data_IF_866400677249
#
_entry.id   IF_866400677249
#
_cell.length_a   1.000
_cell.length_b   1.000
_cell.length_c   1.000
_cell.angle_alpha   90.00
_cell.angle_beta   90.00
_cell.angle_gamma   90.00
#
_symmetry.space_group_name_H-M   'P 1'
#
loop_
_entity.id
_entity.type
_entity.pdbx_description
1 polymer ?
#
# COMPACT_ATOMS: atom_id res chain seq x y z
N UNK A 1 12.92 -0.07 17.64
CA UNK A 1 12.93 0.49 17.35
C UNK A 1 12.20 0.71 16.32
N UNK A 2 11.35 2.17 16.24
CA UNK A 2 10.50 2.47 14.28
C UNK A 2 11.81 2.48 13.71
N UNK A 3 11.06 2.00 12.08
CA UNK A 3 12.33 2.31 10.94
C UNK A 3 12.47 4.28 11.20
N UNK A 4 11.51 5.16 11.39
CA UNK A 4 11.56 6.31 11.72
C UNK A 4 12.64 7.30 12.49
N UNK A 5 12.87 6.13 13.72
CA UNK A 5 13.85 6.58 14.46
C UNK A 5 15.18 6.15 14.35
N UNK A 6 15.10 5.22 13.47
CA UNK A 6 16.79 4.36 12.84
C UNK A 6 16.70 5.38 11.72
N UNK A 7 15.84 6.01 11.16
CA UNK A 7 16.49 7.11 9.89
C UNK A 7 17.06 7.95 10.45
N UNK A 8 16.29 8.83 11.78
CA UNK A 8 16.70 9.90 12.72
C UNK A 8 17.94 10.16 13.28
N UNK A 9 18.15 8.16 13.42
CA UNK A 9 19.59 7.96 14.07
C UNK A 9 20.77 8.43 13.02
N UNK A 10 20.49 8.40 12.18
CA UNK A 10 21.37 8.25 11.10
C UNK A 10 21.15 9.87 10.10
N UNK A 11 20.32 10.36 10.17
CA UNK A 11 19.74 11.95 9.75
C UNK A 11 19.68 12.74 11.21
N UNK A 12 20.43 13.04 11.67
CA UNK A 12 20.14 14.40 12.76
C UNK A 12 19.31 15.49 12.76
N UNK A 13 19.48 15.51 11.12
CA UNK A 13 18.69 16.76 10.44
C UNK A 13 17.26 16.89 10.31
N UNK A 14 16.58 15.56 10.37
CA UNK A 14 15.35 14.84 10.57
C UNK A 14 14.99 14.91 11.41
N UNK A 15 15.96 14.47 12.85
CA UNK A 15 15.13 14.18 13.65
C UNK A 15 15.31 15.59 14.38
N UNK A 16 15.26 17.03 14.13
CA UNK A 16 16.11 18.37 14.59
C UNK A 16 14.65 18.87 14.09
N UNK A 17 13.58 18.37 12.96
CA UNK A 17 12.59 18.46 12.39
C UNK A 17 11.13 18.34 13.38
N UNK A 18 11.39 16.72 13.91
CA UNK A 18 10.25 16.92 15.03
C UNK A 18 10.13 17.51 16.38
N UNK A 19 8.70 17.45 16.42
CA UNK A 19 8.18 18.54 17.55
C UNK A 19 8.07 17.33 19.06
N UNK A 20 9.07 17.20 19.75
CA UNK A 20 9.42 16.50 20.52
C UNK A 20 8.81 16.50 21.89
N UNK A 21 8.10 17.95 22.43
CA UNK A 21 7.41 18.58 23.18
C UNK A 21 6.73 17.43 24.02
N UNK A 22 5.95 17.65 25.32
CA UNK A 22 5.39 17.18 25.77
C UNK A 22 3.83 17.21 24.97
N UNK A 23 3.59 15.98 25.37
CA UNK A 23 1.88 15.85 24.19
C UNK A 23 2.18 15.49 22.73
N UNK A 24 3.22 16.43 21.90
CA UNK A 24 2.68 16.40 20.87
C UNK A 24 3.48 14.95 19.95
N UNK A 25 4.19 14.80 19.84
CA UNK A 25 4.53 13.54 19.06
C UNK A 25 4.12 12.03 20.15
N UNK A 26 4.05 11.30 19.94
CA UNK A 26 3.54 9.99 20.62
C UNK A 26 3.93 9.05 20.21
N UNK A 27 4.52 7.96 20.58
CA UNK A 27 4.51 6.35 20.08
C UNK A 27 4.55 5.84 21.66
N UNK A 28 2.93 4.83 21.45
CA UNK A 28 2.35 3.93 22.23
C UNK A 28 2.73 2.43 21.45
N UNK A 29 1.79 1.59 22.06
CA UNK A 29 1.49 0.00 21.40
C UNK A 29 1.13 0.52 20.48
N UNK A 30 -0.05 1.00 20.99
CA UNK A 30 -1.36 1.10 19.63
C UNK A 30 -1.27 2.33 18.80
N UNK A 31 -0.69 3.21 19.20
CA UNK A 31 -0.67 4.48 18.22
C UNK A 31 0.75 4.72 18.20
N UNK A 32 0.95 5.79 17.03
CA UNK A 32 2.26 5.99 16.86
C UNK A 32 1.81 7.64 15.52
N UNK A 33 2.28 8.71 16.24
CA UNK A 33 2.12 9.74 15.91
C UNK A 33 3.59 10.90 15.73
N UNK A 34 3.98 11.33 15.18
CA UNK A 34 4.94 12.34 14.92
C UNK A 34 4.37 13.71 14.19
N UNK A 35 4.53 14.55 15.09
CA UNK A 35 4.23 16.14 14.71
C UNK A 35 4.95 16.74 14.19
N UNK A 36 5.36 17.41 13.20
CA UNK A 36 6.89 17.98 12.69
C UNK A 36 6.47 19.61 12.97
N UNK A 37 7.86 20.62 13.15
CA UNK A 37 7.80 21.85 13.55
C UNK A 37 6.97 22.45 12.71
N UNK A 38 6.95 22.29 11.46
CA UNK A 38 6.02 22.64 10.54
C UNK A 38 4.82 22.96 10.46
N UNK A 39 4.28 22.10 11.73
CA UNK A 39 2.66 21.03 11.98
C UNK A 39 2.36 20.14 10.64
N UNK A 40 2.97 19.59 10.01
CA UNK A 40 2.71 18.56 9.46
C UNK A 40 2.96 17.16 10.01
N UNK A 41 1.88 15.84 10.23
CA UNK A 41 1.89 15.32 10.78
C UNK A 41 1.60 13.56 9.96
N UNK A 42 2.57 12.47 10.44
CA UNK A 42 2.37 11.18 10.03
C UNK A 42 1.82 10.39 10.81
N UNK A 43 0.96 9.56 10.95
CA UNK A 43 0.57 8.63 11.94
C UNK A 43 -0.28 7.33 11.20
N UNK A 44 0.08 6.20 12.33
CA UNK A 44 -0.41 4.47 11.66
C UNK A 44 -2.18 5.05 11.86
N UNK A 45 -2.31 4.36 10.89
CA UNK A 45 -4.39 4.47 10.82
C UNK A 45 -4.59 3.10 10.77
N UNK A 46 -5.37 2.88 11.39
CA UNK A 46 -5.59 0.87 11.29
C UNK A 46 -6.88 0.66 10.81
N UNK A 47 -6.73 -0.08 9.84
CA UNK A 47 -7.85 -0.10 8.46
C UNK A 47 -9.07 -1.13 9.11
N UNK A 48 -9.80 0.08 10.41
CA UNK A 48 -10.93 -0.95 10.56
C UNK A 48 -11.81 0.41 10.78
N UNK A 49 -13.18 -0.31 10.75
CA UNK A 49 -14.16 0.82 11.22
C UNK A 49 -14.26 1.80 12.47
N UNK A 50 -13.52 1.54 13.34
CA UNK A 50 -13.03 2.94 14.45
C UNK A 50 -12.50 4.08 14.07
N UNK A 51 -11.82 3.83 12.84
CA UNK A 51 -10.71 5.16 11.98
C UNK A 51 -12.05 5.68 11.18
N UNK A 52 -13.07 5.43 11.15
CA UNK A 52 -14.29 6.26 10.23
C UNK A 52 -14.36 7.75 11.03
N UNK A 53 -14.17 8.96 10.12
CA UNK A 53 -14.48 10.32 11.20
C UNK A 53 -12.93 10.71 11.22
N UNK A 54 -12.09 9.62 10.93
CA UNK A 54 -10.62 10.63 11.08
C UNK A 54 -10.48 11.58 9.58
N UNK A 55 -9.42 12.22 9.72
CA UNK A 55 -9.63 13.11 8.99
C UNK A 55 -7.72 13.42 7.97
N UNK A 56 -7.36 13.36 7.08
CA UNK A 56 -5.94 12.94 6.41
C UNK A 56 -5.91 13.62 5.29
N UNK A 57 -4.92 14.23 4.79
CA UNK A 57 -4.65 14.63 3.15
C UNK A 57 -3.72 13.96 2.34
N UNK A 58 -3.12 12.86 3.10
CA UNK A 58 -2.85 11.93 2.00
C UNK A 58 -3.01 10.24 2.87
N UNK A 59 -2.97 9.49 1.93
CA UNK A 59 -2.55 8.14 2.26
C UNK A 59 -1.72 7.07 1.68
N UNK A 60 -0.95 6.45 2.35
CA UNK A 60 -0.07 5.92 2.67
C UNK A 60 -0.39 4.29 3.20
N UNK A 61 -0.33 3.05 1.88
CA UNK A 61 -1.23 1.76 2.23
C UNK A 61 -0.35 0.81 2.11
N UNK A 62 0.13 0.54 3.07
CA UNK A 62 1.09 -0.70 3.15
C UNK A 62 0.12 -2.06 3.17
N UNK A 63 1.19 -3.01 2.33
CA UNK A 63 0.24 -4.40 2.58
C UNK A 63 -1.56 -4.33 1.95
N UNK A 64 -1.30 -3.48 1.05
CA UNK A 64 -3.17 -3.21 0.70
C UNK A 64 -3.66 -4.74 0.08
N UNK A 65 -3.38 -5.60 -0.37
CA UNK A 65 -3.92 -6.99 -0.30
C UNK A 65 -4.78 -7.52 0.97
N UNK A 66 -4.00 -7.54 1.93
CA UNK A 66 -4.59 -7.50 2.83
C UNK A 66 -5.71 -7.06 3.72
N UNK A 67 -5.85 -5.26 3.54
CA UNK A 67 -6.96 -4.66 3.30
C UNK A 67 -8.77 -5.15 2.78
N UNK A 68 -9.37 -5.03 4.05
CA UNK A 68 -10.79 -5.54 3.57
C UNK A 68 -11.10 -4.44 2.45
N UNK A 69 -11.97 -4.66 1.17
CA UNK A 69 -12.11 -3.70 -0.05
C UNK A 69 -13.48 -2.70 0.56
N UNK A 70 -14.37 -3.10 1.43
CA UNK A 70 -15.57 -2.37 2.02
C UNK A 70 -15.02 -1.37 2.65
N UNK A 71 -13.73 -1.39 3.52
CA UNK A 71 -13.50 -1.18 5.19
C UNK A 71 -12.48 0.07 4.29
N UNK A 72 -11.97 -0.21 3.18
CA UNK A 72 -10.85 0.78 2.05
C UNK A 72 -11.79 1.42 1.68
N UNK A 73 -12.67 1.12 0.78
CA UNK A 73 -13.99 2.29 0.65
C UNK A 73 -14.54 3.58 1.14
N UNK A 74 -15.50 2.47 1.85
CA UNK A 74 -16.11 3.34 2.58
C UNK A 74 -15.84 3.87 3.99
N UNK A 75 -14.16 3.50 4.58
CA UNK A 75 -13.77 4.57 5.84
C UNK A 75 -12.66 4.84 5.64
N UNK A 76 -11.65 4.49 4.95
CA UNK A 76 -10.40 4.77 4.66
C UNK A 76 -9.99 5.80 3.87
N UNK A 77 -10.57 5.65 2.57
CA UNK A 77 -10.39 6.74 1.05
C UNK A 77 -11.27 7.57 1.84
N UNK A 78 -12.48 7.81 2.30
CA UNK A 78 -13.40 9.02 2.88
C UNK A 78 -12.31 9.97 3.65
N UNK A 79 -11.21 9.54 4.99
CA UNK A 79 -10.50 10.49 5.50
C UNK A 79 -10.03 11.39 4.93
N UNK A 80 -9.49 11.14 3.22
CA UNK A 80 -8.77 12.08 2.89
C UNK A 80 -9.65 13.29 2.20
N UNK A 81 -10.70 13.33 2.47
CA UNK A 81 -11.96 14.42 1.44
C UNK A 81 -12.10 15.68 3.13
N UNK A 82 -10.54 16.27 3.04
CA UNK A 82 -10.42 17.14 3.27
C UNK A 82 -9.04 18.02 2.86
N UNK A 83 -9.30 19.69 2.76
CA UNK A 83 -8.59 20.23 1.92
C UNK A 83 -7.16 20.44 3.02
N UNK A 84 -6.29 20.94 2.73
CA UNK A 84 -4.97 21.14 3.90
C UNK A 84 -5.02 22.48 4.19
N UNK A 85 -4.77 22.42 5.84
CA UNK A 85 -4.50 24.10 6.44
C UNK A 85 -3.24 24.28 5.74
N UNK A 86 -3.19 25.67 5.64
CA UNK A 86 -2.27 26.61 5.78
C UNK A 86 -1.96 27.08 7.05
N UNK A 87 -0.49 27.59 7.19
CA UNK A 87 -0.12 27.71 8.31
C UNK A 87 -0.82 29.19 9.01
N UNK A 88 -1.69 29.87 8.38
CA UNK A 88 -2.52 30.52 8.87
C UNK A 88 -3.91 30.36 9.14
N UNK A 89 -4.17 29.03 8.99
CA UNK A 89 -5.38 28.23 9.50
C UNK A 89 -6.51 28.35 7.91
N UNK A 90 -6.00 29.02 7.16
CA UNK A 90 -6.90 29.52 5.53
C UNK A 90 -6.43 27.59 5.19
N UNK A 91 -7.84 27.56 4.21
CA UNK A 91 -7.83 26.16 3.49
C UNK A 91 -7.19 26.74 2.09
N UNK A 92 -6.52 25.37 2.02
CA UNK A 92 -5.94 25.56 0.77
C UNK A 92 -6.92 25.47 -0.60
N UNK A 93 -6.71 26.62 -1.71
CA UNK A 93 -7.66 26.00 -2.53
C UNK A 93 -7.96 24.83 -3.02
N UNK A 94 -9.04 23.95 -3.57
CA UNK A 94 -9.46 22.73 -4.58
C UNK A 94 -8.05 22.36 -5.75
N UNK A 95 -7.82 23.43 -6.48
CA UNK A 95 -6.67 23.36 -7.44
C UNK A 95 -5.57 23.00 -6.89
N UNK A 96 -5.03 22.97 -6.20
CA UNK A 96 -4.01 22.74 -5.32
C UNK A 96 -4.32 21.34 -3.98
N UNK A 97 -5.24 20.74 -4.21
CA UNK A 97 -5.40 19.61 -3.56
C UNK A 97 -4.46 18.69 -3.33
N UNK A 98 -3.64 18.27 -2.60
CA UNK A 98 -2.76 17.03 -3.00
C UNK A 98 -3.96 16.20 -1.65
N UNK A 99 -4.52 14.94 -2.57
CA UNK A 99 -5.20 14.00 -1.63
C UNK A 99 -4.67 12.48 -2.09
N UNK A 100 -3.32 12.81 -2.42
CA UNK A 100 -2.39 11.65 -2.94
C UNK A 100 -2.62 10.07 -2.12
N UNK A 101 -2.84 8.61 -2.67
CA UNK A 101 -3.03 7.44 -2.13
C UNK A 101 -2.30 7.25 -3.07
N UNK A 102 -1.49 6.37 -1.93
CA UNK A 102 0.03 5.15 -2.51
C UNK A 102 -0.22 4.06 -2.09
N UNK A 103 -0.62 3.00 -2.50
CA UNK A 103 -0.65 1.55 -2.72
C UNK A 103 1.04 0.78 -3.24
N UNK A 104 1.07 0.37 -1.52
CA UNK A 104 2.23 -0.70 -1.92
C UNK A 104 1.49 -1.95 -1.07
N UNK A 105 2.18 -2.85 -1.89
CA UNK A 105 1.53 -4.44 -2.22
C UNK A 105 2.46 -5.08 -2.72
N UNK A 106 2.57 -6.17 -2.75
CA UNK A 106 3.57 -7.81 -3.35
C UNK A 106 1.78 -8.25 -4.41
N UNK A 107 2.21 -8.87 -5.01
CA UNK A 107 0.66 -9.26 -5.74
C UNK A 107 -0.02 -10.37 -4.83
N UNK A 108 -1.61 -9.94 -5.26
CA UNK A 108 -2.38 -10.69 -4.64
C UNK A 108 -3.21 -11.83 -5.77
N UNK A 109 -4.34 -12.57 -5.39
CA UNK A 109 -5.08 -12.92 -6.14
C UNK A 109 -6.00 -12.39 -7.04
N UNK A 110 -5.99 -12.61 -8.20
CA UNK A 110 -6.95 -12.07 -9.69
C UNK A 110 -8.35 -11.75 -8.84
N UNK A 111 -8.59 -12.41 -7.92
CA UNK A 111 -10.59 -12.52 -7.59
C UNK A 111 -10.04 -11.40 -6.59
N UNK A 112 -9.42 -10.85 -5.78
CA UNK A 112 -8.96 -9.81 -4.68
C UNK A 112 -9.07 -8.74 -5.07
N UNK A 113 -10.06 -7.82 -3.87
CA UNK A 113 -10.13 -6.17 -3.97
C UNK A 113 -8.74 -5.52 -5.31
N UNK A 114 -7.60 -6.34 -4.34
CA UNK A 114 -6.03 -5.55 -4.67
C UNK A 114 -6.07 -5.54 -6.14
N UNK A 115 -6.68 -6.75 -6.91
CA UNK A 115 -6.09 -6.58 -8.15
C UNK A 115 -6.99 -5.89 -8.64
N UNK A 116 -8.85 -5.85 -8.58
CA UNK A 116 -9.20 -5.26 -9.33
C UNK A 116 -9.28 -3.66 -9.19
N UNK A 117 -8.74 -3.22 -7.95
CA UNK A 117 -7.56 -1.62 -8.28
C UNK A 117 -6.79 -1.49 -9.04
N UNK A 118 -5.54 -2.21 -8.74
CA UNK A 118 -4.60 -2.60 -9.56
C UNK A 118 -4.81 -2.14 -11.32
N UNK A 119 -6.35 -3.31 -11.45
CA UNK A 119 -6.38 -3.17 -13.18
C UNK A 119 -7.51 -1.80 -13.31
N UNK A 120 -7.86 -1.24 -12.55
CA UNK A 120 -8.50 0.32 -11.91
C UNK A 120 -7.81 1.50 -12.00
N UNK A 121 -6.60 1.14 -11.85
CA UNK A 121 -5.26 2.29 -11.63
C UNK A 121 -4.32 2.35 -13.20
N UNK A 122 -4.30 1.14 -13.66
CA UNK A 122 -3.60 0.60 -15.17
C UNK A 122 -4.41 1.46 -16.00
N UNK A 123 -5.68 1.51 -15.67
CA UNK A 123 -6.62 2.47 -16.80
C UNK A 123 -6.29 3.62 -16.72
N UNK A 124 -6.48 4.28 -15.33
CA UNK A 124 -6.41 5.27 -15.03
C UNK A 124 -4.95 6.07 -15.55
N UNK A 125 -3.58 5.30 -15.27
CA UNK A 125 -2.50 5.77 -15.83
C UNK A 125 -2.24 5.60 -17.24
N UNK A 126 -3.08 4.89 -17.91
CA UNK A 126 -3.26 5.11 -19.75
C UNK A 126 -4.22 6.68 -19.65
N UNK A 127 -5.13 6.77 -19.11
CA UNK A 127 -5.79 7.72 -19.52
C UNK A 127 -5.56 9.01 -19.07
N UNK A 128 -5.25 8.99 -17.81
CA UNK A 128 -4.13 10.46 -17.32
C UNK A 128 -2.92 10.11 -16.26
N UNK A 129 -1.73 10.00 -17.26
CA UNK A 129 -0.93 9.74 -16.88
C UNK A 129 0.09 10.47 -15.98
N UNK A 130 -1.02 11.75 -15.81
CA UNK A 130 0.00 13.09 -14.76
C UNK A 130 -0.49 12.42 -13.61
N UNK A 131 -1.90 12.12 -13.48
CA UNK A 131 -2.47 11.94 -11.79
C UNK A 131 -2.01 10.59 -11.52
N UNK A 132 -1.85 9.63 -11.71
CA UNK A 132 -1.20 8.32 -11.80
C UNK A 132 -0.70 7.67 -12.39
N UNK A 133 0.83 6.92 -11.63
CA UNK A 133 1.66 6.19 -11.91
C UNK A 133 1.63 4.79 -10.87
N UNK A 134 2.33 4.15 -11.84
CA UNK A 134 2.22 2.68 -11.79
C UNK A 134 3.55 2.12 -11.80
N UNK A 135 4.46 1.59 -10.50
CA UNK A 135 5.71 0.79 -10.69
C UNK A 135 5.33 -0.16 -10.24
N UNK A 136 6.07 -1.37 -10.93
CA UNK A 136 6.33 -2.45 -10.24
C UNK A 136 7.48 -3.51 -10.62
N UNK A 137 8.31 -4.24 -10.13
CA UNK A 137 9.04 -5.08 -10.73
C UNK A 137 8.95 -6.67 -9.97
N UNK A 138 9.88 -7.22 -10.37
CA UNK A 138 10.26 -8.64 -9.63
C UNK A 138 11.85 -8.85 -8.74
N UNK A 139 11.90 -10.31 -8.46
CA UNK A 139 12.99 -10.08 -7.54
C UNK A 139 14.16 -10.31 -8.09
N UNK A 140 14.32 -10.20 -9.58
CA UNK A 140 15.13 -9.86 -10.22
C UNK A 140 16.01 -8.70 -10.22
N UNK A 141 15.92 -7.26 -10.12
CA UNK A 141 15.74 -6.20 -9.97
C UNK A 141 16.72 -5.92 -9.01
N UNK A 142 16.16 -5.85 -7.59
CA UNK A 142 17.08 -6.59 -6.25
C UNK A 142 18.54 -7.41 -6.36
N UNK A 143 18.14 -7.98 -6.93
CA UNK A 143 19.14 -9.31 -7.44
C UNK A 143 20.58 -8.63 -8.07
N UNK A 144 19.89 -8.33 -9.40
CA UNK A 144 20.62 -7.04 -10.21
C UNK A 144 21.40 -5.62 -9.62
N UNK A 145 20.66 -5.15 -8.91
CA UNK A 145 21.40 -4.16 -7.98
C UNK A 145 22.15 -4.50 -6.50
N UNK A 146 21.90 -6.08 -6.70
CA UNK A 146 22.77 -5.99 -4.86
C UNK A 146 22.21 -5.94 -4.16
N UNK A 147 21.13 -5.78 -4.04
CA UNK A 147 20.24 -5.79 -2.50
C UNK A 147 19.93 -6.82 -2.52
N UNK A 148 19.38 -7.84 -2.86
CA UNK A 148 19.05 -9.22 -2.32
C UNK A 148 20.10 -10.23 -2.77
N UNK A 149 20.45 -11.26 -2.42
CA UNK A 149 21.81 -12.13 -2.66
C UNK A 149 20.54 -13.66 -3.45
N UNK A 150 21.13 -13.58 -4.53
CA UNK A 150 20.73 -14.99 -5.19
C UNK A 150 20.36 -15.89 -4.32
N UNK A 151 21.94 -16.21 -3.61
CA UNK A 151 21.82 -17.80 -3.36
C UNK A 151 20.47 -17.68 -2.07
N UNK A 152 20.07 -16.35 -1.64
CA UNK A 152 18.81 -16.83 -0.62
C UNK A 152 17.82 -17.11 -1.83
N UNK A 153 17.68 -16.85 -2.90
CA UNK A 153 16.46 -16.66 -3.64
C UNK A 153 16.44 -18.13 -3.75
N UNK A 154 17.57 -18.86 -4.28
CA UNK A 154 17.97 -20.34 -4.71
C UNK A 154 17.57 -21.15 -3.67
N UNK A 155 18.18 -21.08 -2.30
CA UNK A 155 17.66 -21.85 -1.27
C UNK A 155 15.98 -21.74 -1.04
N UNK A 156 15.38 -21.00 -0.87
CA UNK A 156 14.10 -20.79 -0.86
C UNK A 156 13.33 -21.78 -2.01
N UNK A 157 14.29 -21.91 -2.93
CA UNK A 157 12.89 -22.49 -3.96
C UNK A 157 13.46 -24.20 -3.92
N UNK A 158 14.57 -24.35 -2.79
CA UNK A 158 14.75 -26.00 -2.80
C UNK A 158 14.34 -26.21 -1.15
N UNK A 159 13.45 -24.95 -0.49
CA UNK A 159 12.46 -25.52 0.99
C UNK A 159 11.54 -27.04 0.85
N UNK A 160 11.50 -27.68 1.29
CA UNK A 160 10.54 -28.58 1.52
C UNK A 160 9.35 -27.87 1.40
N UNK A 161 9.00 -26.53 1.99
CA UNK A 161 8.10 -25.93 2.40
C UNK A 161 7.40 -24.80 0.93
N UNK A 162 8.37 -25.02 0.05
CA UNK A 162 8.21 -24.48 -1.28
C UNK A 162 7.12 -24.10 -1.73
N UNK A 163 6.47 -23.40 -2.30
CA UNK A 163 5.17 -23.17 -2.94
C UNK A 163 5.68 -22.56 -4.21
N UNK A 164 5.43 -22.48 -5.79
CA UNK A 164 5.21 -21.66 -6.26
C UNK A 164 4.55 -20.74 -6.99
N UNK A 165 3.15 -20.79 -6.19
CA UNK A 165 2.21 -20.25 -6.41
C UNK A 165 2.54 -18.74 -5.01
N UNK A 166 3.08 -18.88 -3.70
CA UNK A 166 3.55 -17.74 -2.89
C UNK A 166 4.76 -17.47 -3.49
N UNK A 167 5.69 -18.14 -4.45
CA UNK A 167 6.74 -17.30 -4.65
C UNK A 167 6.57 -16.50 -6.41
N UNK A 168 5.78 -16.77 -6.74
CA UNK A 168 5.52 -16.27 -7.95
C UNK A 168 4.30 -14.72 -7.53
N UNK A 169 3.61 -14.52 -6.39
CA UNK A 169 3.46 -13.33 -5.86
C UNK A 169 3.90 -12.60 -4.99
N UNK A 170 5.07 -13.03 -3.69
CA UNK A 170 5.79 -12.27 -3.60
C UNK A 170 7.02 -12.32 -3.85
N UNK A 171 7.55 -12.65 -4.90
CA UNK A 171 9.13 -12.77 -5.62
C UNK A 171 8.91 -11.83 -6.89
N UNK A 172 8.11 -12.74 -7.41
CA UNK A 172 8.07 -12.58 -9.08
C UNK A 172 6.69 -11.31 -9.60
N UNK A 173 5.99 -10.71 -8.54
CA UNK A 173 4.84 -9.94 -8.66
C UNK A 173 3.43 -10.40 -9.75
N UNK A 174 3.78 -11.75 -9.84
CA UNK A 174 2.58 -12.14 -10.44
C UNK A 174 1.18 -12.32 -10.02
N UNK A 175 0.16 -11.78 -10.46
CA UNK A 175 -1.02 -12.18 -10.20
C UNK A 175 -1.52 -13.37 -10.22
N UNK A 176 -2.26 -14.74 -9.15
CA UNK A 176 -3.16 -16.24 -9.53
C UNK A 176 -4.04 -16.01 -9.09
N UNK A 177 -4.39 -17.07 -9.98
CA UNK A 177 -6.22 -17.73 -9.36
C UNK A 177 -5.70 -18.22 -8.48
N UNK A 178 -7.05 -18.36 -7.67
CA UNK A 178 -7.16 -19.03 -6.21
C UNK A 178 -7.69 -20.57 -7.11
N UNK A 179 -6.98 -21.52 -6.32
CA UNK A 179 -6.70 -22.56 -6.67
C UNK A 179 -8.51 -23.63 -6.49
N UNK A 180 -9.39 -22.84 -6.17
CA UNK A 180 -10.49 -23.35 -6.07
C UNK A 180 -11.88 -23.42 -7.09
N UNK A 181 -11.26 -22.00 -7.78
CA UNK A 181 -11.88 -22.07 -9.58
C UNK A 181 -11.41 -23.19 -9.91
N UNK A 182 -9.92 -23.70 -9.73
CA UNK A 182 -9.89 -25.10 -10.16
C UNK A 182 -10.70 -26.42 -10.13
N UNK A 183 -11.22 -26.35 -9.15
CA UNK A 183 -11.79 -27.46 -8.66
C UNK A 183 -13.45 -27.56 -8.99
N UNK A 184 -14.07 -25.89 -9.36
CA UNK A 184 -15.03 -25.63 -9.60
C UNK A 184 -14.87 -25.61 -10.97
N UNK A 185 -13.90 -25.80 -12.43
CA UNK A 185 -13.77 -25.93 -13.73
C UNK A 185 -14.90 -26.52 -14.17
N UNK A 186 -15.52 -27.27 -13.22
CA UNK A 186 -16.60 -27.82 -14.47
C UNK A 186 -17.74 -27.17 -14.15
N UNK A 187 -18.08 -26.37 -13.06
CA UNK A 187 -19.34 -26.15 -12.36
C UNK A 187 -19.52 -24.07 -13.27
N UNK A 188 -18.46 -23.29 -13.82
CA UNK A 188 -18.17 -22.49 -14.03
C UNK A 188 -19.11 -22.22 -15.25
N UNK A 189 -19.15 -23.11 -16.37
CA UNK A 189 -20.17 -23.11 -17.28
C UNK A 189 -21.59 -23.04 -17.30
N UNK A 190 -21.54 -23.16 -16.13
CA UNK A 190 -23.19 -23.44 -15.46
C UNK A 190 -23.92 -21.57 -15.27
N UNK A 191 -22.78 -21.10 -15.01
CA UNK A 191 -22.90 -19.97 -14.73
C UNK A 191 -22.77 -18.72 -16.13
N UNK A 192 -22.30 -19.30 -17.33
CA UNK A 192 -22.35 -18.54 -18.63
C UNK A 192 -21.40 -17.73 -19.39
N UNK A 193 -19.75 -17.56 -18.20
CA UNK A 193 -19.07 -17.35 -18.62
C UNK A 193 -18.14 -17.69 -19.30
N UNK A 194 -18.05 -17.69 -20.45
CA UNK A 194 -17.19 -18.27 -21.41
C UNK A 194 -15.83 -17.53 -21.25
N UNK A 195 -14.41 -18.30 -21.15
CA UNK A 195 -13.30 -18.07 -20.64
C UNK A 195 -12.44 -18.21 -22.06
N UNK A 196 -12.89 -16.88 -23.24
CA UNK A 196 -11.70 -17.62 -24.28
C UNK A 196 -10.56 -17.05 -23.97
N UNK A 197 -9.74 -17.93 -24.15
CA UNK A 197 -8.07 -17.50 -23.48
C UNK A 197 -7.42 -17.85 -25.13
N UNK A 198 -7.01 -16.53 -25.59
CA UNK A 198 -6.26 -16.60 -26.82
C UNK A 198 -4.67 -16.08 -25.68
#
# INVERSE_FOLDING_TARGET
MSKIEEICSLIPALESEINWERGQSKKTKDTVKYIFKNGSTIDILAAKESSRGQRRTCLLMEECVLIDGDILNSVIIPTTNVNRLLPDNTRQNEEVVNKSQIYITTAGWKNSFAYSKLVELLVQSIIDPEECMIMGGTYETPVTEGLLDEDFVDQLKLQGTYNSETFDREYKNISVLFKLLRIAGNSLESFGYSVSMK
#
